data_IF_051062444363
#
_entry.id   IF_051062444363
#
_cell.length_a   1.000
_cell.length_b   1.000
_cell.length_c   1.000
_cell.angle_alpha   90.00
_cell.angle_beta   90.00
_cell.angle_gamma   90.00
#
_symmetry.space_group_name_H-M   'P 1'
#
loop_
_entity.id
_entity.type
_entity.pdbx_description
1 polymer ?
2 non-polymer ?
3 non-polymer ?
4 water ?
#
# COMPACT_ATOMS: atom_id res chain seq x y z
N UNK A 29 -7.99 -25.54 -15.78
CA UNK A 29 -6.98 -25.97 -14.80
C UNK A 29 -6.57 -24.80 -13.90
N UNK A 30 -6.05 -25.11 -12.72
CA UNK A 30 -5.65 -24.04 -11.80
C UNK A 30 -4.37 -23.38 -12.31
N UNK A 31 -4.30 -22.05 -12.35
CA UNK A 31 -3.07 -21.39 -12.79
C UNK A 31 -1.95 -21.51 -11.76
N UNK A 32 -0.72 -21.34 -12.23
CA UNK A 32 0.43 -21.39 -11.35
C UNK A 32 0.27 -20.36 -10.23
N UNK A 33 0.61 -20.76 -9.01
CA UNK A 33 0.63 -19.81 -7.92
C UNK A 33 1.76 -20.16 -6.96
N UNK A 34 2.29 -19.17 -6.24
CA UNK A 34 3.40 -19.46 -5.32
C UNK A 34 2.96 -20.34 -4.18
N UNK A 35 3.83 -21.29 -3.82
CA UNK A 35 3.53 -22.22 -2.75
C UNK A 35 4.36 -21.97 -1.50
N UNK A 36 5.43 -21.16 -1.61
CA UNK A 36 6.27 -20.76 -0.50
C UNK A 36 6.78 -19.36 -0.79
N UNK A 37 7.32 -18.71 0.24
CA UNK A 37 7.64 -17.28 0.12
C UNK A 37 8.68 -17.05 -0.97
N UNK A 38 9.61 -18.00 -1.17
CA UNK A 38 10.64 -17.78 -2.19
C UNK A 38 10.09 -17.92 -3.61
N UNK A 39 8.92 -18.53 -3.78
CA UNK A 39 8.31 -18.65 -5.10
C UNK A 39 7.96 -17.30 -5.70
N UNK A 40 7.89 -16.27 -4.86
CA UNK A 40 7.64 -14.91 -5.35
C UNK A 40 8.76 -14.44 -6.27
N UNK A 41 9.95 -15.06 -6.18
CA UNK A 41 11.03 -14.76 -7.11
C UNK A 41 10.59 -14.93 -8.56
N UNK A 42 9.76 -15.94 -8.84
CA UNK A 42 9.28 -16.22 -10.19
C UNK A 42 8.16 -15.30 -10.69
N UNK A 43 7.58 -14.45 -9.85
CA UNK A 43 6.54 -13.56 -10.35
C UNK A 43 6.82 -12.09 -10.06
N UNK A 44 7.53 -11.78 -8.98
CA UNK A 44 7.72 -10.39 -8.59
C UNK A 44 8.49 -9.58 -9.64
N UNK A 45 9.17 -10.25 -10.58
CA UNK A 45 9.81 -9.55 -11.70
C UNK A 45 8.97 -9.52 -12.98
N UNK A 46 7.72 -9.99 -12.95
CA UNK A 46 6.86 -9.91 -14.14
C UNK A 46 6.09 -8.60 -14.09
N UNK A 47 6.75 -7.53 -14.51
CA UNK A 47 6.16 -6.19 -14.43
C UNK A 47 5.30 -5.92 -15.66
N UNK A 55 5.40 7.06 -18.51
CA UNK A 55 4.06 7.62 -18.43
C UNK A 55 4.08 8.84 -19.35
N UNK A 56 3.09 9.69 -19.33
CA UNK A 56 3.24 10.78 -20.29
C UNK A 56 3.10 12.12 -19.60
N UNK A 57 2.17 12.22 -18.65
CA UNK A 57 1.92 13.40 -17.83
C UNK A 57 2.76 13.39 -16.57
N UNK A 58 3.65 12.40 -16.43
CA UNK A 58 4.47 12.30 -15.23
C UNK A 58 5.45 13.47 -15.11
N UNK A 59 5.65 13.98 -13.90
CA UNK A 59 6.51 15.16 -13.71
C UNK A 59 7.96 14.95 -14.10
N UNK A 60 8.45 13.73 -14.03
CA UNK A 60 9.82 13.43 -14.41
C UNK A 60 10.00 12.88 -15.81
N UNK A 61 8.96 12.89 -16.64
CA UNK A 61 9.04 12.27 -17.95
C UNK A 61 10.14 12.87 -18.82
N UNK A 62 10.35 14.19 -18.75
CA UNK A 62 11.37 14.82 -19.58
C UNK A 62 12.72 14.99 -18.89
N UNK A 63 12.90 14.45 -17.68
CA UNK A 63 14.15 14.59 -16.92
C UNK A 63 14.99 13.30 -16.98
N UNK A 64 16.11 13.33 -17.71
CA UNK A 64 16.96 12.12 -17.79
C UNK A 64 17.58 11.71 -16.47
N UNK A 65 17.99 12.67 -15.67
CA UNK A 65 18.58 12.32 -14.39
C UNK A 65 17.55 11.57 -13.56
N UNK A 66 16.30 12.03 -13.58
CA UNK A 66 15.26 11.29 -12.85
C UNK A 66 15.07 9.90 -13.44
N UNK A 67 15.07 9.81 -14.79
CA UNK A 67 14.89 8.52 -15.45
C UNK A 67 16.01 7.55 -15.10
N UNK A 68 17.26 8.04 -15.06
CA UNK A 68 18.37 7.17 -14.71
C UNK A 68 18.22 6.69 -13.27
N UNK A 69 17.80 7.59 -12.38
CA UNK A 69 17.57 7.23 -10.98
C UNK A 69 16.49 6.17 -10.86
N UNK A 70 15.40 6.33 -11.62
CA UNK A 70 14.31 5.34 -11.59
C UNK A 70 14.78 4.00 -12.12
N UNK A 71 15.66 4.03 -13.13
CA UNK A 71 16.28 2.80 -13.62
C UNK A 71 17.11 2.15 -12.53
N UNK A 72 17.80 2.96 -11.73
CA UNK A 72 18.60 2.43 -10.64
C UNK A 72 17.70 1.66 -9.67
N UNK A 73 16.56 2.27 -9.27
CA UNK A 73 15.68 1.61 -8.33
C UNK A 73 15.05 0.35 -8.93
N UNK A 74 14.63 0.43 -10.20
CA UNK A 74 14.07 -0.73 -10.87
C UNK A 74 15.03 -1.91 -10.87
N UNK A 75 16.32 -1.64 -11.10
CA UNK A 75 17.31 -2.71 -11.18
C UNK A 75 17.51 -3.37 -9.81
N UNK A 76 17.45 -2.56 -8.74
CA UNK A 76 17.57 -3.13 -7.40
C UNK A 76 16.45 -4.13 -7.15
N UNK A 77 15.24 -3.78 -7.54
CA UNK A 77 14.11 -4.68 -7.38
C UNK A 77 14.25 -5.91 -8.27
N UNK A 78 14.63 -5.71 -9.54
CA UNK A 78 14.74 -6.82 -10.48
C UNK A 78 15.78 -7.84 -10.03
N UNK A 79 16.86 -7.38 -9.40
CA UNK A 79 17.96 -8.26 -9.02
C UNK A 79 17.79 -8.84 -7.63
N UNK A 80 16.84 -8.31 -6.85
CA UNK A 80 16.54 -8.86 -5.53
C UNK A 80 16.00 -10.28 -5.63
N UNK A 81 16.45 -11.14 -4.73
CA UNK A 81 15.91 -12.49 -4.59
C UNK A 81 15.57 -12.71 -3.13
N UNK A 82 14.52 -13.49 -2.88
CA UNK A 82 14.10 -13.74 -1.50
C UNK A 82 15.26 -14.28 -0.68
N UNK A 83 15.43 -13.74 0.52
CA UNK A 83 16.54 -14.05 1.39
C UNK A 83 17.59 -12.96 1.43
N UNK A 84 17.65 -12.15 0.39
CA UNK A 84 18.55 -11.00 0.37
C UNK A 84 18.11 -9.96 1.39
N UNK A 85 19.05 -9.28 2.04
CA UNK A 85 18.70 -8.01 2.64
C UNK A 85 18.28 -7.07 1.52
N UNK A 86 17.30 -6.21 1.79
CA UNK A 86 16.83 -5.29 0.76
C UNK A 86 17.92 -4.23 0.64
N UNK A 87 18.47 -4.00 -0.54
CA UNK A 87 19.57 -3.02 -0.67
C UNK A 87 19.24 -1.68 -0.03
N UNK A 88 20.14 -1.19 0.80
CA UNK A 88 19.93 0.12 1.36
C UNK A 88 20.41 1.16 0.37
N UNK A 89 19.71 2.28 0.33
CA UNK A 89 19.93 3.29 -0.67
C UNK A 89 20.30 4.60 0.02
N UNK A 90 21.28 5.29 -0.53
CA UNK A 90 21.56 6.66 -0.09
C UNK A 90 20.68 7.60 -0.91
N UNK A 91 19.63 8.11 -0.28
CA UNK A 91 18.73 9.03 -0.96
C UNK A 91 19.39 10.40 -1.12
N UNK A 92 19.05 11.07 -2.20
CA UNK A 92 19.68 12.37 -2.44
C UNK A 92 19.02 13.44 -1.58
N UNK A 93 19.75 14.56 -1.39
CA UNK A 93 19.22 15.71 -0.65
C UNK A 93 17.87 16.13 -1.20
N UNK A 94 17.73 16.12 -2.53
CA UNK A 94 16.46 16.49 -3.15
C UNK A 94 15.36 15.51 -2.76
N UNK A 95 15.68 14.22 -2.78
CA UNK A 95 14.69 13.21 -2.41
C UNK A 95 14.27 13.35 -0.96
N UNK A 96 15.23 13.60 -0.06
CA UNK A 96 14.88 13.69 1.34
C UNK A 96 14.03 14.93 1.63
N UNK A 97 14.28 16.04 0.91
CA UNK A 97 13.44 17.22 1.11
C UNK A 97 12.03 16.95 0.61
N UNK A 98 11.91 16.21 -0.50
CA UNK A 98 10.58 15.88 -1.01
C UNK A 98 9.82 15.04 0.01
N UNK A 99 10.48 13.99 0.52
CA UNK A 99 9.92 13.22 1.64
C UNK A 99 9.54 14.12 2.79
N UNK A 100 10.46 15.01 3.20
CA UNK A 100 10.20 15.87 4.34
C UNK A 100 8.97 16.71 4.15
N UNK A 101 8.79 17.26 2.95
CA UNK A 101 7.63 18.09 2.66
C UNK A 101 6.33 17.28 2.80
N UNK A 102 6.29 16.12 2.16
CA UNK A 102 5.15 15.21 2.29
C UNK A 102 4.92 14.82 3.75
N UNK A 103 6.00 14.42 4.43
CA UNK A 103 5.91 13.95 5.81
C UNK A 103 5.35 15.02 6.76
N UNK A 104 5.83 16.27 6.65
CA UNK A 104 5.32 17.32 7.54
C UNK A 104 3.84 17.64 7.34
N UNK A 105 3.38 17.75 6.10
CA UNK A 105 1.97 18.04 5.87
C UNK A 105 1.06 16.89 6.29
N UNK A 106 1.42 15.65 5.95
CA UNK A 106 0.57 14.53 6.30
C UNK A 106 0.44 14.37 7.82
N UNK A 107 1.54 14.52 8.55
CA UNK A 107 1.51 14.39 10.00
C UNK A 107 0.60 15.42 10.67
N UNK A 108 0.42 16.59 10.06
CA UNK A 108 -0.54 17.55 10.61
C UNK A 108 -1.96 16.98 10.59
N UNK A 109 -2.26 16.10 9.63
CA UNK A 109 -3.63 15.64 9.44
C UNK A 109 -3.95 14.34 10.16
N UNK A 110 -2.97 13.43 10.27
CA UNK A 110 -3.20 12.11 10.87
C UNK A 110 -3.95 12.14 12.19
N UNK A 111 -3.61 13.00 13.17
CA UNK A 111 -4.33 12.94 14.47
C UNK A 111 -5.83 13.08 14.36
N UNK A 112 -6.32 13.82 13.37
CA UNK A 112 -7.76 14.00 13.22
C UNK A 112 -8.35 13.17 12.10
N UNK A 113 -7.54 12.52 11.28
CA UNK A 113 -8.05 11.79 10.12
C UNK A 113 -7.80 10.29 10.16
N UNK A 114 -6.64 9.85 10.65
CA UNK A 114 -6.28 8.43 10.64
C UNK A 114 -6.99 7.63 11.73
N UNK A 115 -7.14 6.32 11.49
CA UNK A 115 -7.72 5.42 12.46
C UNK A 115 -6.77 5.20 13.63
N UNK A 116 -7.32 4.73 14.75
CA UNK A 116 -6.52 4.55 15.97
C UNK A 116 -5.35 3.58 15.74
N UNK A 117 -5.55 2.52 14.97
CA UNK A 117 -4.47 1.58 14.71
C UNK A 117 -3.29 2.28 14.04
N UNK A 118 -3.57 3.15 13.07
CA UNK A 118 -2.50 3.88 12.40
C UNK A 118 -1.75 4.78 13.37
N UNK A 119 -2.49 5.55 14.16
CA UNK A 119 -1.88 6.44 15.15
C UNK A 119 -1.09 5.68 16.20
N UNK A 120 -1.53 4.47 16.55
CA UNK A 120 -0.82 3.68 17.55
C UNK A 120 0.56 3.27 17.04
N UNK A 121 0.62 2.83 15.78
CA UNK A 121 1.83 2.23 15.22
C UNK A 121 2.83 3.28 14.73
N UNK A 122 2.33 4.44 14.28
CA UNK A 122 3.23 5.46 13.73
C UNK A 122 4.35 5.88 14.68
N UNK A 123 4.12 6.12 15.98
CA UNK A 123 5.25 6.49 16.84
C UNK A 123 6.30 5.40 16.96
N UNK A 124 5.89 4.13 16.90
CA UNK A 124 6.83 3.03 16.93
C UNK A 124 7.77 3.08 15.74
N UNK A 125 7.25 3.42 14.56
CA UNK A 125 8.08 3.53 13.37
C UNK A 125 9.11 4.64 13.49
N UNK A 126 8.73 5.77 14.10
CA UNK A 126 9.70 6.85 14.28
C UNK A 126 10.84 6.40 15.17
N UNK A 127 10.52 5.77 16.30
CA UNK A 127 11.53 5.35 17.25
C UNK A 127 12.42 4.21 16.71
N UNK A 128 11.83 3.20 16.09
CA UNK A 128 12.63 2.07 15.62
C UNK A 128 13.10 2.11 14.15
N UNK A 129 12.41 2.81 13.26
CA UNK A 129 12.79 2.82 11.85
C UNK A 129 13.28 4.17 11.33
N UNK A 130 13.46 5.15 12.20
CA UNK A 130 13.98 6.41 11.71
C UNK A 130 13.04 7.26 10.90
N UNK A 131 11.75 7.20 11.17
CA UNK A 131 10.82 8.05 10.46
C UNK A 131 11.03 9.46 10.99
N UNK A 132 11.54 10.35 10.15
CA UNK A 132 11.77 11.74 10.51
C UNK A 132 11.67 12.57 9.25
N UNK A 133 11.34 13.85 9.44
CA UNK A 133 11.31 14.80 8.33
C UNK A 133 12.59 14.79 7.50
N UNK A 134 13.75 14.52 8.12
CA UNK A 134 15.01 14.66 7.39
C UNK A 134 15.65 13.32 7.06
N UNK A 135 14.88 12.24 7.07
CA UNK A 135 15.44 10.92 6.83
C UNK A 135 14.36 10.04 6.23
N UNK A 136 14.64 9.45 5.07
CA UNK A 136 13.76 8.45 4.47
C UNK A 136 14.12 7.08 5.06
N UNK A 137 13.16 6.38 5.68
CA UNK A 137 13.44 5.06 6.24
C UNK A 137 13.85 4.06 5.15
N UNK A 138 14.73 3.13 5.52
CA UNK A 138 15.15 2.06 4.63
C UNK A 138 14.14 0.91 4.66
N UNK A 139 13.83 0.36 3.48
CA UNK A 139 12.88 -0.75 3.41
C UNK A 139 13.34 -1.93 4.24
N UNK A 140 14.65 -2.17 4.31
CA UNK A 140 15.15 -3.32 5.07
C UNK A 140 14.83 -3.16 6.56
N UNK A 141 14.96 -1.94 7.09
CA UNK A 141 14.66 -1.71 8.50
C UNK A 141 13.17 -1.88 8.75
N UNK A 142 12.35 -1.34 7.86
CA UNK A 142 10.90 -1.45 8.00
C UNK A 142 10.48 -2.91 7.88
N UNK A 143 11.12 -3.66 6.98
CA UNK A 143 10.79 -5.08 6.85
C UNK A 143 11.08 -5.83 8.14
N UNK A 144 12.26 -5.58 8.74
CA UNK A 144 12.59 -6.23 10.01
C UNK A 144 11.61 -5.85 11.11
N UNK A 145 11.18 -4.59 11.15
CA UNK A 145 10.16 -4.17 12.12
C UNK A 145 8.88 -4.95 11.94
N UNK A 146 8.39 -5.05 10.70
CA UNK A 146 7.13 -5.73 10.45
C UNK A 146 7.21 -7.24 10.69
N UNK A 147 8.36 -7.87 10.41
CA UNK A 147 8.47 -9.30 10.62
C UNK A 147 8.28 -9.66 12.09
N UNK A 148 8.85 -8.86 12.98
CA UNK A 148 8.68 -9.05 14.42
C UNK A 148 7.24 -8.79 14.86
N UNK A 149 6.65 -7.70 14.40
CA UNK A 149 5.32 -7.33 14.85
C UNK A 149 4.22 -8.25 14.31
N UNK A 150 4.17 -8.49 13.00
CA UNK A 150 3.10 -9.30 12.42
C UNK A 150 3.56 -10.38 11.47
N UNK A 151 4.85 -10.52 11.24
CA UNK A 151 5.31 -11.48 10.27
C UNK A 151 5.25 -10.95 8.86
N UNK A 152 4.79 -9.71 8.66
CA UNK A 152 4.84 -9.11 7.33
C UNK A 152 6.27 -8.76 7.00
N UNK A 153 6.56 -8.75 5.70
CA UNK A 153 7.88 -8.40 5.21
C UNK A 153 7.73 -7.64 3.91
N UNK A 154 8.80 -6.96 3.52
CA UNK A 154 8.78 -6.15 2.33
C UNK A 154 9.65 -6.82 1.26
N UNK A 155 9.21 -6.71 0.01
CA UNK A 155 10.00 -7.05 -1.15
C UNK A 155 9.99 -5.89 -2.13
N UNK A 156 11.14 -5.37 -2.55
CA UNK A 156 11.12 -4.24 -3.47
C UNK A 156 10.58 -4.68 -4.83
N UNK A 157 9.71 -3.85 -5.42
CA UNK A 157 9.10 -4.15 -6.71
C UNK A 157 9.41 -3.03 -7.71
N UNK A 158 9.85 -3.42 -8.92
CA UNK A 158 10.23 -2.40 -9.89
C UNK A 158 9.05 -1.56 -10.36
N UNK A 159 7.90 -2.19 -10.56
CA UNK A 159 6.72 -1.50 -11.04
C UNK A 159 5.47 -2.32 -10.80
N UNK A 160 4.45 -2.07 -11.63
CA UNK A 160 3.20 -2.79 -11.50
C UNK A 160 3.29 -4.23 -11.98
N UNK A 161 2.83 -5.12 -11.12
CA UNK A 161 2.68 -6.55 -11.32
C UNK A 161 1.22 -6.77 -11.73
N UNK A 162 0.93 -7.94 -12.27
CA UNK A 162 -0.47 -8.23 -12.49
C UNK A 162 -1.17 -8.32 -11.13
N UNK A 163 -2.48 -8.08 -11.11
CA UNK A 163 -3.24 -8.25 -9.85
C UNK A 163 -3.00 -9.60 -9.21
N UNK A 164 -2.94 -10.66 -10.02
CA UNK A 164 -2.74 -11.99 -9.46
C UNK A 164 -1.41 -12.09 -8.74
N UNK A 165 -0.34 -11.62 -9.38
CA UNK A 165 0.97 -11.71 -8.76
C UNK A 165 1.07 -10.80 -7.53
N UNK A 166 0.56 -9.57 -7.62
CA UNK A 166 0.61 -8.67 -6.46
C UNK A 166 -0.12 -9.21 -5.26
N UNK A 167 -1.37 -9.63 -5.45
CA UNK A 167 -2.14 -10.25 -4.36
C UNK A 167 -1.47 -11.50 -3.82
N UNK A 168 -0.80 -12.28 -4.68
CA UNK A 168 -0.24 -13.54 -4.22
C UNK A 168 0.84 -13.31 -3.16
N UNK A 169 1.56 -12.19 -3.22
CA UNK A 169 2.53 -11.90 -2.17
C UNK A 169 1.90 -11.79 -0.80
N UNK A 170 0.72 -11.16 -0.72
CA UNK A 170 0.02 -11.03 0.56
C UNK A 170 -0.24 -12.39 1.22
N UNK A 171 -0.41 -13.45 0.42
CA UNK A 171 -0.66 -14.75 1.01
C UNK A 171 0.49 -15.20 1.91
N UNK A 172 1.69 -14.68 1.68
CA UNK A 172 2.86 -15.01 2.47
C UNK A 172 3.27 -13.86 3.38
N UNK A 173 2.35 -12.90 3.57
CA UNK A 173 2.63 -11.67 4.32
C UNK A 173 3.79 -10.90 3.72
N UNK A 174 3.83 -10.85 2.38
CA UNK A 174 4.83 -10.10 1.63
C UNK A 174 4.13 -8.96 0.91
N UNK A 175 4.60 -7.74 1.15
CA UNK A 175 4.06 -6.58 0.47
C UNK A 175 5.08 -6.08 -0.54
N UNK A 176 4.68 -6.05 -1.81
CA UNK A 176 5.57 -5.57 -2.85
C UNK A 176 5.57 -4.06 -2.77
N UNK A 177 6.76 -3.48 -2.65
CA UNK A 177 6.98 -2.12 -2.21
C UNK A 177 7.82 -1.36 -3.22
N UNK A 178 7.42 -0.15 -3.57
CA UNK A 178 8.27 0.68 -4.42
C UNK A 178 9.33 1.34 -3.54
N UNK A 179 10.50 1.55 -4.12
CA UNK A 179 11.62 2.09 -3.38
C UNK A 179 12.04 3.49 -3.84
N UNK A 180 11.54 3.96 -4.99
CA UNK A 180 11.92 5.25 -5.52
C UNK A 180 11.10 6.37 -4.88
N UNK A 181 11.50 7.60 -5.16
CA UNK A 181 10.81 8.80 -4.66
C UNK A 181 10.19 9.54 -5.83
N UNK A 182 9.01 10.13 -5.59
CA UNK A 182 8.38 10.98 -6.60
C UNK A 182 9.31 12.11 -7.04
N UNK A 183 9.09 12.60 -8.26
CA UNK A 183 9.86 13.71 -8.78
C UNK A 183 9.74 14.92 -7.87
N UNK A 184 10.85 15.65 -7.69
CA UNK A 184 10.86 16.75 -6.73
C UNK A 184 10.05 17.95 -7.20
N UNK A 185 9.80 18.07 -8.51
CA UNK A 185 9.05 19.21 -9.04
C UNK A 185 7.65 19.32 -8.46
N UNK A 186 7.01 18.20 -8.09
CA UNK A 186 5.66 18.24 -7.54
C UNK A 186 5.52 17.26 -6.38
N UNK A 187 5.85 17.69 -5.15
CA UNK A 187 5.81 16.75 -4.02
C UNK A 187 4.42 16.21 -3.68
N UNK A 188 3.37 16.77 -4.29
CA UNK A 188 1.99 16.37 -4.05
C UNK A 188 1.41 15.58 -5.21
N UNK A 189 2.27 15.04 -6.07
CA UNK A 189 1.85 14.28 -7.25
C UNK A 189 1.61 12.83 -6.83
N UNK A 190 0.34 12.40 -6.80
CA UNK A 190 0.07 11.10 -6.21
C UNK A 190 -0.43 9.97 -7.12
N UNK A 191 -0.75 10.14 -8.42
CA UNK A 191 -1.36 8.99 -9.12
C UNK A 191 -0.38 7.85 -9.34
N UNK A 192 0.92 8.06 -9.13
CA UNK A 192 1.86 6.95 -9.17
C UNK A 192 2.36 6.69 -7.76
N UNK A 193 2.26 5.47 -7.26
CA UNK A 193 2.77 5.18 -5.90
C UNK A 193 4.28 5.28 -5.86
N UNK A 194 4.80 5.94 -4.84
CA UNK A 194 6.24 5.94 -4.59
C UNK A 194 6.49 5.44 -3.17
N UNK A 195 7.77 5.51 -2.75
CA UNK A 195 8.12 4.93 -1.46
C UNK A 195 7.45 5.71 -0.33
N UNK A 196 7.29 7.03 -0.49
CA UNK A 196 6.57 7.82 0.51
C UNK A 196 5.19 7.22 0.76
N UNK A 197 4.50 6.81 -0.31
CA UNK A 197 3.19 6.18 -0.18
C UNK A 197 3.29 4.87 0.58
N UNK A 198 4.32 4.07 0.28
CA UNK A 198 4.47 2.78 0.97
C UNK A 198 4.73 2.99 2.45
N UNK A 199 5.67 3.88 2.77
CA UNK A 199 6.17 3.99 4.14
C UNK A 199 5.17 4.71 5.05
N UNK A 200 4.50 5.74 4.53
CA UNK A 200 3.55 6.50 5.33
C UNK A 200 2.12 5.98 5.21
N UNK A 201 1.77 5.40 4.08
CA UNK A 201 0.44 4.87 3.91
C UNK A 201 0.21 3.43 4.32
N UNK A 202 1.06 2.51 3.84
CA UNK A 202 0.88 1.10 4.13
C UNK A 202 1.53 0.58 5.42
N UNK A 203 2.77 0.98 5.69
CA UNK A 203 3.53 0.32 6.76
C UNK A 203 2.89 0.38 8.14
N UNK A 204 2.33 1.51 8.60
CA UNK A 204 1.78 1.51 9.97
C UNK A 204 0.67 0.49 10.17
N UNK A 205 -0.21 0.32 9.18
CA UNK A 205 -1.25 -0.70 9.29
C UNK A 205 -0.71 -2.13 9.17
N UNK A 206 0.29 -2.39 8.32
CA UNK A 206 0.84 -3.74 8.25
C UNK A 206 1.39 -4.19 9.60
N UNK A 207 1.67 -3.26 10.50
CA UNK A 207 2.19 -3.61 11.81
C UNK A 207 1.07 -3.95 12.79
N UNK A 208 -0.19 -3.85 12.35
CA UNK A 208 -1.34 -4.19 13.19
C UNK A 208 -1.82 -5.61 12.91
N UNK A 209 -1.80 -6.50 13.91
CA UNK A 209 -2.22 -7.89 13.69
C UNK A 209 -3.55 -8.08 12.96
N UNK A 210 -4.62 -7.41 13.40
CA UNK A 210 -5.92 -7.57 12.74
C UNK A 210 -5.85 -7.16 11.27
N UNK A 211 -5.15 -6.08 10.97
CA UNK A 211 -5.03 -5.65 9.58
C UNK A 211 -4.17 -6.62 8.77
N UNK A 212 -3.06 -7.10 9.35
CA UNK A 212 -2.21 -8.08 8.66
C UNK A 212 -2.99 -9.35 8.33
N UNK A 213 -3.83 -9.83 9.25
CA UNK A 213 -4.63 -11.01 8.98
C UNK A 213 -5.61 -10.76 7.84
N UNK A 214 -6.34 -9.63 7.91
CA UNK A 214 -7.23 -9.22 6.83
C UNK A 214 -6.51 -9.21 5.49
N UNK A 215 -5.36 -8.55 5.42
CA UNK A 215 -4.59 -8.47 4.18
C UNK A 215 -4.15 -9.84 3.70
N UNK A 216 -3.61 -10.68 4.61
CA UNK A 216 -3.14 -11.99 4.19
C UNK A 216 -4.28 -12.81 3.58
N UNK A 217 -5.49 -12.66 4.13
CA UNK A 217 -6.60 -13.48 3.66
C UNK A 217 -7.06 -13.07 2.27
N UNK A 218 -6.85 -11.81 1.89
CA UNK A 218 -7.05 -11.44 0.49
C UNK A 218 -6.06 -12.22 -0.38
N UNK A 219 -4.79 -12.22 0.01
CA UNK A 219 -3.79 -12.97 -0.74
C UNK A 219 -4.11 -14.46 -0.83
N UNK A 220 -4.45 -15.07 0.30
CA UNK A 220 -4.77 -16.49 0.32
C UNK A 220 -5.97 -16.80 -0.59
N UNK A 221 -7.00 -15.96 -0.55
CA UNK A 221 -8.16 -16.19 -1.40
C UNK A 221 -7.80 -16.08 -2.89
N UNK A 222 -6.81 -15.27 -3.23
CA UNK A 222 -6.49 -15.06 -4.64
C UNK A 222 -5.72 -16.23 -5.25
N UNK A 223 -5.08 -17.06 -4.42
CA UNK A 223 -4.13 -18.05 -4.92
C UNK A 223 -4.82 -19.08 -5.80
N UNK A 224 -4.45 -19.10 -7.09
CA UNK A 224 -5.04 -20.02 -8.03
C UNK A 224 -6.49 -19.74 -8.36
N UNK A 225 -7.00 -18.57 -8.01
CA UNK A 225 -8.40 -18.25 -8.25
C UNK A 225 -8.62 -17.92 -9.73
N UNK A 226 -9.89 -17.92 -10.14
CA UNK A 226 -10.24 -17.53 -11.49
C UNK A 226 -9.83 -16.09 -11.77
N UNK A 227 -9.78 -15.72 -13.06
CA UNK A 227 -9.43 -14.35 -13.42
C UNK A 227 -10.44 -13.36 -12.86
N UNK A 228 -11.73 -13.71 -12.93
CA UNK A 228 -12.78 -12.83 -12.43
C UNK A 228 -12.69 -12.67 -10.92
N UNK A 229 -12.44 -13.78 -10.21
CA UNK A 229 -12.26 -13.74 -8.76
C UNK A 229 -11.09 -12.84 -8.38
N UNK A 230 -9.96 -12.95 -9.09
CA UNK A 230 -8.82 -12.08 -8.80
C UNK A 230 -9.21 -10.62 -9.01
N UNK A 231 -9.97 -10.33 -10.06
CA UNK A 231 -10.36 -8.93 -10.26
C UNK A 231 -11.20 -8.45 -9.09
N UNK A 232 -12.16 -9.26 -8.63
CA UNK A 232 -13.02 -8.85 -7.51
C UNK A 232 -12.22 -8.66 -6.23
N UNK A 233 -11.30 -9.57 -5.94
CA UNK A 233 -10.45 -9.40 -4.76
C UNK A 233 -9.58 -8.16 -4.90
N UNK A 234 -9.06 -7.91 -6.10
CA UNK A 234 -8.23 -6.73 -6.29
C UNK A 234 -9.05 -5.46 -6.05
N UNK A 235 -10.33 -5.49 -6.42
CA UNK A 235 -11.17 -4.30 -6.22
C UNK A 235 -11.53 -4.14 -4.75
N UNK A 236 -11.83 -5.26 -4.07
CA UNK A 236 -12.06 -5.20 -2.63
C UNK A 236 -10.83 -4.68 -1.91
N UNK A 237 -9.65 -5.18 -2.28
CA UNK A 237 -8.38 -4.66 -1.78
C UNK A 237 -8.29 -3.15 -2.00
N UNK A 238 -8.62 -2.70 -3.21
CA UNK A 238 -8.50 -1.29 -3.55
C UNK A 238 -9.33 -0.41 -2.61
N UNK A 239 -10.57 -0.83 -2.34
CA UNK A 239 -11.49 -0.04 -1.53
C UNK A 239 -11.40 -0.35 -0.04
N UNK A 240 -10.39 -1.11 0.37
CA UNK A 240 -10.08 -1.25 1.78
C UNK A 240 -8.63 -0.83 2.03
N UNK A 241 -7.68 -1.71 1.66
CA UNK A 241 -6.27 -1.44 1.90
C UNK A 241 -5.82 -0.11 1.32
N UNK A 242 -6.34 0.27 0.15
CA UNK A 242 -5.83 1.49 -0.46
C UNK A 242 -6.71 2.72 -0.24
N UNK A 243 -8.04 2.59 -0.18
CA UNK A 243 -8.90 3.76 -0.03
C UNK A 243 -9.99 3.56 1.01
N UNK A 244 -9.77 2.66 1.95
CA UNK A 244 -10.80 2.32 2.91
C UNK A 244 -11.00 3.39 3.97
N UNK A 245 -12.25 3.53 4.39
CA UNK A 245 -12.61 4.28 5.59
C UNK A 245 -13.11 3.27 6.63
N UNK A 246 -13.02 3.66 7.89
CA UNK A 246 -13.60 2.85 8.95
C UNK A 246 -14.37 3.74 9.92
N UNK A 247 -15.25 3.10 10.68
CA UNK A 247 -16.05 3.75 11.69
C UNK A 247 -15.46 3.42 13.06
N UNK A 248 -15.09 4.44 13.84
CA UNK A 248 -14.48 4.21 15.14
C UNK A 248 -15.08 5.15 16.17
N UNK A 249 -15.76 4.59 17.19
CA UNK A 249 -16.45 5.39 18.19
C UNK A 249 -17.42 6.37 17.53
N UNK A 250 -18.13 5.89 16.51
CA UNK A 250 -19.12 6.72 15.85
C UNK A 250 -18.57 7.72 14.86
N UNK A 251 -17.25 7.84 14.75
CA UNK A 251 -16.60 8.76 13.81
C UNK A 251 -16.05 8.01 12.61
N UNK A 252 -15.95 8.70 11.49
CA UNK A 252 -15.35 8.14 10.28
C UNK A 252 -13.85 8.37 10.39
N UNK A 253 -13.05 7.33 10.20
CA UNK A 253 -11.62 7.53 10.04
C UNK A 253 -11.12 6.89 8.77
N UNK A 254 -9.85 7.15 8.45
CA UNK A 254 -9.23 6.70 7.22
C UNK A 254 -8.22 5.60 7.54
N UNK A 255 -8.27 4.51 6.78
CA UNK A 255 -7.22 3.49 6.90
C UNK A 255 -6.59 3.16 5.54
N UNK A 256 -7.16 3.62 4.44
CA UNK A 256 -6.59 3.34 3.14
C UNK A 256 -5.27 4.06 2.91
N UNK A 257 -4.24 3.30 2.52
CA UNK A 257 -2.90 3.82 2.28
C UNK A 257 -2.90 4.93 1.25
N UNK A 258 -3.72 4.79 0.20
CA UNK A 258 -3.75 5.80 -0.86
C UNK A 258 -4.24 7.14 -0.34
N UNK A 259 -5.18 7.12 0.60
CA UNK A 259 -5.64 8.35 1.24
C UNK A 259 -4.61 8.87 2.23
N UNK A 260 -4.02 7.98 3.01
CA UNK A 260 -3.08 8.39 4.04
C UNK A 260 -1.82 9.02 3.46
N UNK A 261 -1.50 8.78 2.20
CA UNK A 261 -0.36 9.45 1.58
C UNK A 261 -0.76 10.56 0.61
N UNK A 262 -2.05 10.90 0.52
CA UNK A 262 -2.52 11.92 -0.40
C UNK A 262 -3.16 13.06 0.39
N UNK A 263 -2.44 14.17 0.53
CA UNK A 263 -2.88 15.27 1.38
C UNK A 263 -4.27 15.77 0.99
N UNK A 264 -4.50 16.04 -0.30
CA UNK A 264 -5.78 16.64 -0.66
C UNK A 264 -6.92 15.63 -0.53
N UNK A 265 -6.70 14.37 -0.91
CA UNK A 265 -7.80 13.42 -0.84
C UNK A 265 -8.07 12.96 0.59
N UNK A 266 -7.03 12.93 1.43
CA UNK A 266 -7.22 12.62 2.84
C UNK A 266 -8.22 13.58 3.48
N UNK A 267 -8.07 14.88 3.19
CA UNK A 267 -9.01 15.87 3.68
C UNK A 267 -10.39 15.70 3.04
N UNK A 268 -10.40 15.51 1.72
CA UNK A 268 -11.67 15.37 1.00
C UNK A 268 -12.48 14.18 1.51
N UNK A 269 -11.81 13.05 1.77
CA UNK A 269 -12.53 11.84 2.17
C UNK A 269 -13.34 12.04 3.46
N UNK A 270 -12.82 12.80 4.41
CA UNK A 270 -13.57 13.01 5.65
C UNK A 270 -14.43 14.28 5.61
N UNK A 271 -14.38 15.03 4.52
CA UNK A 271 -15.25 16.19 4.34
C UNK A 271 -16.67 15.75 3.98
N UNK A 272 -17.62 16.67 4.13
CA UNK A 272 -18.98 16.35 3.74
C UNK A 272 -19.18 16.15 2.25
N UNK A 273 -18.20 16.55 1.44
CA UNK A 273 -18.29 16.44 -0.01
C UNK A 273 -18.09 15.02 -0.52
N UNK A 274 -17.59 14.09 0.30
CA UNK A 274 -17.39 12.75 -0.20
C UNK A 274 -18.64 11.89 -0.07
N UNK A 275 -18.79 10.99 -1.02
CA UNK A 275 -19.89 10.03 -1.04
C UNK A 275 -19.40 8.77 -0.35
N UNK A 276 -20.15 8.29 0.65
CA UNK A 276 -19.73 7.13 1.41
C UNK A 276 -20.81 6.07 1.44
N UNK A 277 -20.40 4.81 1.37
CA UNK A 277 -21.28 3.65 1.37
C UNK A 277 -20.69 2.56 2.26
N UNK A 278 -21.52 1.63 2.74
CA UNK A 278 -21.00 0.56 3.60
C UNK A 278 -20.14 -0.42 2.80
N UNK A 279 -19.02 -0.84 3.39
CA UNK A 279 -18.23 -1.91 2.76
C UNK A 279 -19.07 -3.17 2.67
N UNK A 280 -19.21 -3.69 1.47
CA UNK A 280 -20.05 -4.87 1.20
C UNK A 280 -19.48 -5.53 -0.04
N UNK A 281 -18.64 -6.56 0.13
CA UNK A 281 -17.87 -7.10 -1.01
C UNK A 281 -18.66 -7.34 -2.28
N UNK A 282 -19.86 -7.93 -2.21
CA UNK A 282 -20.59 -8.21 -3.44
C UNK A 282 -20.99 -6.93 -4.17
N UNK A 283 -21.10 -5.83 -3.45
CA UNK A 283 -21.32 -4.53 -4.07
C UNK A 283 -20.00 -3.83 -4.38
N UNK A 284 -19.11 -3.77 -3.38
CA UNK A 284 -17.85 -3.07 -3.51
C UNK A 284 -17.01 -3.59 -4.69
N UNK A 285 -17.07 -4.91 -4.95
CA UNK A 285 -16.21 -5.49 -5.98
C UNK A 285 -16.61 -5.06 -7.38
N UNK A 286 -17.79 -4.46 -7.53
CA UNK A 286 -18.27 -3.98 -8.80
C UNK A 286 -17.86 -2.55 -9.09
N UNK A 287 -17.40 -1.83 -8.07
CA UNK A 287 -17.07 -0.42 -8.24
C UNK A 287 -15.78 -0.23 -9.04
N UNK A 288 -15.83 0.65 -10.03
CA UNK A 288 -14.66 0.97 -10.83
C UNK A 288 -13.60 1.67 -9.97
N UNK A 289 -12.34 1.30 -10.17
CA UNK A 289 -11.21 1.88 -9.44
C UNK A 289 -10.64 3.04 -10.26
N UNK A 290 -10.67 4.25 -9.69
CA UNK A 290 -10.23 5.46 -10.38
C UNK A 290 -8.80 5.79 -9.96
N UNK A 291 -8.00 6.26 -10.92
CA UNK A 291 -6.59 6.56 -10.69
C UNK A 291 -6.24 8.04 -10.85
N UNK A 292 -6.79 8.73 -11.85
CA UNK A 292 -6.44 10.13 -12.08
C UNK A 292 -7.25 11.15 -11.29
N UNK A 293 -8.27 10.75 -10.55
CA UNK A 293 -9.05 11.69 -9.77
C UNK A 293 -9.37 11.09 -8.41
N UNK A 294 -9.94 11.93 -7.54
CA UNK A 294 -10.50 11.43 -6.30
C UNK A 294 -11.48 10.30 -6.64
N UNK A 295 -11.64 9.37 -5.71
CA UNK A 295 -12.68 8.35 -5.86
C UNK A 295 -14.05 9.02 -5.94
N UNK A 296 -14.97 8.37 -6.64
CA UNK A 296 -16.35 8.82 -6.64
C UNK A 296 -17.04 8.44 -5.35
N UNK A 297 -16.58 7.36 -4.72
CA UNK A 297 -17.21 6.82 -3.53
C UNK A 297 -16.14 6.15 -2.70
N UNK A 298 -16.35 6.13 -1.38
CA UNK A 298 -15.48 5.46 -0.42
C UNK A 298 -16.32 4.47 0.36
N UNK A 299 -15.73 3.32 0.68
CA UNK A 299 -16.45 2.31 1.45
C UNK A 299 -15.96 2.28 2.90
N UNK A 300 -16.92 2.19 3.83
CA UNK A 300 -16.65 2.23 5.26
C UNK A 300 -16.78 0.85 5.88
N UNK A 301 -15.69 0.37 6.46
CA UNK A 301 -15.72 -0.90 7.16
C UNK A 301 -15.98 -0.60 8.63
N UNK A 302 -16.76 -1.47 9.26
CA UNK A 302 -17.04 -1.33 10.68
C UNK A 302 -15.75 -1.43 11.50
N UNK A 303 -14.88 -2.37 11.14
CA UNK A 303 -13.61 -2.63 11.81
C UNK A 303 -12.83 -3.56 10.89
N UNK A 304 -11.55 -3.77 11.21
CA UNK A 304 -10.78 -4.69 10.38
C UNK A 304 -11.29 -6.13 10.58
N UNK A 305 -11.68 -6.48 11.80
CA UNK A 305 -12.23 -7.81 12.04
C UNK A 305 -13.50 -8.03 11.24
N UNK A 306 -14.39 -7.03 11.20
CA UNK A 306 -15.63 -7.18 10.46
C UNK A 306 -15.39 -7.26 8.96
N UNK A 307 -14.50 -6.40 8.44
CA UNK A 307 -14.15 -6.47 7.02
C UNK A 307 -13.59 -7.85 6.70
N UNK A 308 -12.81 -8.42 7.63
CA UNK A 308 -12.27 -9.75 7.45
C UNK A 308 -13.39 -10.79 7.37
N UNK A 309 -14.37 -10.69 8.27
CA UNK A 309 -15.48 -11.63 8.27
C UNK A 309 -16.30 -11.52 6.99
N UNK A 310 -16.55 -10.29 6.53
CA UNK A 310 -17.32 -10.09 5.31
C UNK A 310 -16.59 -10.70 4.12
N UNK A 311 -15.27 -10.53 4.05
CA UNK A 311 -14.53 -11.12 2.94
C UNK A 311 -14.59 -12.64 2.99
N UNK A 312 -14.51 -13.23 4.20
CA UNK A 312 -14.61 -14.69 4.32
C UNK A 312 -15.90 -15.20 3.70
N UNK A 313 -17.02 -14.56 4.01
CA UNK A 313 -18.30 -14.95 3.41
C UNK A 313 -18.28 -14.74 1.90
N UNK A 314 -17.73 -13.61 1.44
CA UNK A 314 -17.68 -13.31 0.02
C UNK A 314 -16.81 -14.28 -0.77
N UNK A 315 -15.62 -14.59 -0.26
CA UNK A 315 -14.70 -15.46 -0.99
C UNK A 315 -15.27 -16.86 -1.18
N UNK A 316 -16.14 -17.31 -0.27
CA UNK A 316 -16.76 -18.61 -0.49
C UNK A 316 -17.56 -18.63 -1.79
N UNK A 317 -18.28 -17.55 -2.09
CA UNK A 317 -19.04 -17.51 -3.33
C UNK A 317 -18.22 -17.31 -4.61
N UNK A 318 -16.98 -16.83 -4.54
CA UNK A 318 -16.21 -16.69 -5.77
C UNK A 318 -15.03 -17.66 -5.81
N UNK A 319 -14.98 -18.63 -4.91
CA UNK A 319 -13.97 -19.65 -5.00
C UNK A 319 -14.34 -20.90 -4.21
#
# INVERSE_FOLDING_TARGET
MKHHHHHHHGAAGTSLYKKAGENLYFQGSVPWFPKKISDLDHCANRVLMYGSELDADHPGFKDNVYRKRRKYFADLAMNYKHGDPIPKVEFTEEEIKTWGTVFQELNKLYPTHACREYLKNLPLLSKYCGYREDNIPQLEDVSNFLKERTGFSIRPVAGYLSPRDFLSGLAFRVFHCTQYVRHSSDPFYTPEPDTCHELLGHVPLLAEPSFAQFSQEIGLASLGASEEAVQKLATCYFFTVEFGLCKQDGQLRVFGAGLLSSISELKHALSGHAKVKPFDPKITCKQECLITTFQDVYFVSESFEDAKEKMREFTKTIKRPFGVKY
#
